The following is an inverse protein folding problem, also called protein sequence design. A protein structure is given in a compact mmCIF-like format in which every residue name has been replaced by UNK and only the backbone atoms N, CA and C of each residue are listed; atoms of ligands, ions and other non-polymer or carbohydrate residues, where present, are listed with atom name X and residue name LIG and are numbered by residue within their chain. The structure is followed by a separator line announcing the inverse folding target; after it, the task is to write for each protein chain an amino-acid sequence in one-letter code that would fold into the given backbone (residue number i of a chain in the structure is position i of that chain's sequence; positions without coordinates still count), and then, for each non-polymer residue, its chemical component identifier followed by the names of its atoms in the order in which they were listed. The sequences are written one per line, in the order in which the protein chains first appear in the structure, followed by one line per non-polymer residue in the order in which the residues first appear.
data_IF_106907968326
#
_entry.id   IF_106907968326
#
_cell.length_a   1.000
_cell.length_b   1.000
_cell.length_c   1.000
_cell.angle_alpha   90.00
_cell.angle_beta   90.00
_cell.angle_gamma   90.00
#
_symmetry.space_group_name_H-M   'P 1'
#
loop_
_entity.id
_entity.type
_entity.pdbx_description
1 polymer ?
#
# COMPACT_ATOMS: atom_id res chain seq x y z
N UNK A 1 0.63 5.00 0.94
CA UNK A 1 0.46 4.33 1.95
C UNK A 1 1.64 4.44 2.75
N UNK A 2 1.12 3.80 4.43
CA UNK A 2 2.22 3.22 5.38
C UNK A 2 1.38 2.19 6.25
N UNK A 3 2.42 1.23 6.30
CA UNK A 3 1.84 -0.01 7.07
C UNK A 3 1.79 -0.01 8.49
N UNK A 4 2.37 0.96 9.08
CA UNK A 4 2.39 1.53 10.59
C UNK A 4 1.49 2.63 10.63
N UNK A 5 1.06 2.83 9.48
CA UNK A 5 -0.44 4.45 9.57
C UNK A 5 -1.39 3.60 10.30
N UNK A 6 -2.11 4.28 11.74
CA UNK A 6 -3.30 3.78 12.24
C UNK A 6 -4.01 4.38 11.65
N UNK A 7 -4.58 5.23 10.45
CA UNK A 7 -5.18 6.04 9.42
C UNK A 7 -5.07 5.12 8.37
N UNK A 8 -4.20 4.13 8.01
CA UNK A 8 -4.02 3.97 6.45
C UNK A 8 -4.45 2.11 7.04
N UNK A 9 -4.45 1.52 8.20
CA UNK A 9 -4.94 0.48 8.72
C UNK A 9 -6.84 0.36 8.70
N UNK A 10 -7.00 1.85 9.00
CA UNK A 10 -8.92 2.06 9.01
C UNK A 10 -9.32 2.66 7.28
N UNK A 11 -8.08 2.76 6.87
CA UNK A 11 -8.75 3.22 5.11
C UNK A 11 -8.49 1.83 4.17
N UNK A 12 -7.81 0.67 4.91
CA UNK A 12 -7.90 -0.72 4.08
C UNK A 12 -8.94 -1.24 3.25
N UNK A 13 -8.55 -1.29 2.22
CA UNK A 13 -10.21 -2.04 1.39
C UNK A 13 -10.94 -0.90 0.91
N UNK A 14 -11.21 0.63 1.46
CA UNK A 14 -11.83 1.51 0.70
C UNK A 14 -11.47 2.07 -0.57
N UNK A 15 -10.45 2.19 -1.01
CA UNK A 15 -10.12 2.05 -2.78
C UNK A 15 -10.46 0.99 -3.55
N UNK A 16 -10.77 -0.03 -2.84
CA UNK A 16 -10.80 -1.40 -3.57
C UNK A 16 -12.87 -1.49 -3.69
N UNK A 17 -13.39 -1.00 -2.54
CA UNK A 17 -14.86 -0.66 -2.95
C UNK A 17 -15.38 0.15 -3.54
N UNK A 18 -14.62 1.33 -3.93
CA UNK A 18 -14.95 2.49 -4.55
C UNK A 18 -15.01 1.85 -5.83
N UNK A 19 -13.82 1.18 -6.53
CA UNK A 19 -13.76 0.87 -7.91
C UNK A 19 -14.24 -0.02 -7.73
N UNK A 20 -15.04 -0.89 -7.43
CA UNK A 20 -16.01 -1.75 -7.21
C UNK A 20 -17.08 -1.45 -8.78
N UNK A 21 -17.49 -0.24 -8.31
CA UNK A 21 -18.64 0.51 -9.36
C UNK A 21 -18.47 0.48 -10.83
N UNK A 22 -16.86 0.89 -10.89
CA UNK A 22 -16.45 1.25 -12.06
C UNK A 22 -15.83 -0.16 -12.69
N UNK A 23 -16.35 -1.26 -12.81
CA UNK A 23 -15.93 -2.22 -13.70
C UNK A 23 -15.27 -2.40 -14.94
N UNK A 24 -14.22 -2.67 -14.66
CA UNK A 24 -13.03 -2.55 -15.92
C UNK A 24 -12.96 -1.23 -16.66
N UNK A 25 -13.06 -0.08 -15.61
CA UNK A 25 -12.59 1.72 -15.79
C UNK A 25 -12.10 2.24 -14.92
N UNK A 26 -11.56 1.50 -13.78
CA UNK A 26 -11.04 1.56 -12.87
C UNK A 26 -9.90 0.92 -11.94
N UNK A 27 -9.10 0.55 -11.17
CA UNK A 27 -7.79 0.10 -11.20
C UNK A 27 -7.13 0.45 -9.96
N UNK A 28 -6.72 -0.20 -8.91
CA UNK A 28 -6.19 0.28 -7.45
C UNK A 28 -4.71 -0.15 -8.04
N UNK A 29 -3.76 1.14 -7.70
CA UNK A 29 -2.09 0.49 -7.22
C UNK A 29 -1.62 1.60 -6.35
N UNK A 30 -1.39 0.48 -5.59
CA UNK A 30 -0.39 0.53 -4.21
C UNK A 30 0.58 0.95 -4.34
N UNK A 31 0.93 2.51 -3.59
CA UNK A 31 2.06 3.02 -4.11
C UNK A 31 2.72 2.93 -2.22
N UNK A 32 3.67 2.81 -1.56
CA UNK A 32 4.55 2.80 -0.40
C UNK A 32 5.16 4.20 -0.36
N UNK A 33 4.34 4.09 0.96
CA UNK A 33 4.93 5.94 1.71
C UNK A 33 5.45 5.64 3.42
N UNK A 34 6.28 4.89 3.37
CA UNK A 34 6.73 4.39 5.17
C UNK A 34 6.85 6.30 5.46
N UNK A 35 6.07 6.36 6.53
CA UNK A 35 6.27 7.92 7.34
C UNK A 35 8.08 7.36 8.21
N UNK A 36 8.98 8.68 7.83
CA UNK A 36 9.77 8.71 8.73
C UNK A 36 9.65 8.60 10.54
N UNK A 37 9.53 8.95 10.67
CA UNK A 37 8.75 9.05 12.46
C UNK A 37 7.61 7.47 12.51
N UNK A 38 7.64 6.37 11.65
CA UNK A 38 7.41 4.78 12.06
C UNK A 38 8.68 4.29 11.94
N UNK A 39 9.68 4.49 11.74
CA UNK A 39 11.02 4.43 11.31
C UNK A 39 11.32 2.69 10.59
N UNK A 40 12.11 2.26 10.88
CA UNK A 40 12.63 1.23 10.20
C UNK A 40 11.33 0.24 10.13
N UNK A 41 10.40 0.05 11.26
CA UNK A 41 9.33 -1.04 11.24
C UNK A 41 8.61 -0.75 9.80
N UNK A 42 8.31 0.76 9.50
CA UNK A 42 7.64 0.84 8.16
C UNK A 42 7.56 0.64 6.89
N UNK A 43 9.77 0.59 7.22
CA UNK A 43 9.96 0.68 5.55
C UNK A 43 10.24 -0.75 5.58
N UNK A 44 10.64 -1.54 6.15
CA UNK A 44 10.65 -2.90 6.58
C UNK A 44 9.46 -3.72 6.02
N UNK A 45 8.36 -3.11 6.96
CA UNK A 45 7.21 -3.86 6.25
C UNK A 45 6.23 -3.28 4.68
N UNK A 46 7.11 -2.66 4.20
CA UNK A 46 7.01 -2.08 2.61
C UNK A 46 7.95 -3.03 1.69
N UNK A 47 8.88 -3.14 2.10
CA UNK A 47 9.98 -4.45 1.52
C UNK A 47 8.80 -5.85 1.38
N UNK A 48 8.89 -6.16 2.61
CA UNK A 48 7.86 -7.75 2.67
C UNK A 48 6.54 -7.52 2.02
N UNK A 49 6.15 -6.15 1.93
CA UNK A 49 4.76 -6.83 1.04
C UNK A 49 4.97 -6.58 -0.09
N UNK A 50 6.12 -6.44 -0.89
CA UNK A 50 7.11 -5.78 -2.27
C UNK A 50 7.79 -7.51 -2.46
N UNK A 51 7.87 -8.30 -1.33
CA UNK A 51 8.94 -9.39 -1.92
C UNK A 51 7.59 -10.65 -1.81
N UNK A 52 6.70 -10.59 -1.30
CA UNK A 52 5.30 -10.97 -1.22
C UNK A 52 4.81 -10.80 -2.42
N UNK A 53 4.46 -10.27 -3.10
CA UNK A 53 3.88 -9.61 -4.21
C UNK A 53 4.89 -10.20 -5.76
N UNK A 54 6.26 -10.13 -5.10
CA UNK A 54 7.03 -11.00 -5.93
C UNK A 54 6.84 -12.27 -6.08
N UNK A 55 6.70 -13.11 -5.13
CA UNK A 55 6.14 -14.29 -5.27
C UNK A 55 4.76 -15.05 -4.99
N UNK A 56 3.86 -14.01 -5.18
CA UNK A 56 2.39 -14.82 -4.93
C UNK A 56 1.62 -13.45 -5.44
N UNK A 57 2.30 -12.90 -6.83
CA UNK A 57 1.42 -11.82 -7.36
C UNK A 57 0.33 -11.14 -6.56
N UNK A 58 0.10 -9.76 -7.28
CA UNK A 58 -1.20 -9.52 -6.59
C UNK A 58 -1.66 -9.29 -5.90
N UNK A 59 -2.34 -10.51 -5.93
CA UNK A 59 -3.68 -11.32 -4.92
C UNK A 59 -2.61 -11.22 -3.40
N UNK A 60 -1.31 -11.91 -3.73
CA UNK A 60 -0.78 -11.97 -2.62
C UNK A 60 -0.63 -10.96 -1.65
N UNK A 61 0.33 -9.89 -2.59
CA UNK A 61 0.55 -8.40 -1.84
C UNK A 61 -0.70 -7.90 -1.29
N UNK A 62 -1.82 -7.65 -1.73
CA UNK A 62 -2.77 -7.44 -0.86
C UNK A 62 -3.14 -8.03 0.26
N UNK A 63 -3.30 -9.14 0.31
CA UNK A 63 -3.48 -10.27 1.70
C UNK A 63 -2.51 -10.39 2.63
N UNK A 64 -1.07 -9.81 2.22
CA UNK A 64 -0.35 -9.49 2.80
C UNK A 64 -0.15 -8.31 3.77
N UNK A 65 -0.97 -7.42 2.96
CA UNK A 65 -1.28 -5.99 3.32
C UNK A 65 -2.18 -5.51 4.73
N UNK A 66 -3.42 -6.63 4.04
CA UNK A 66 -4.34 -6.77 4.97
C UNK A 66 -4.15 -7.09 6.63
N UNK A 67 -3.73 -8.30 6.25
CA UNK A 67 -3.24 -9.22 7.32
C UNK A 67 -2.31 -8.74 8.00
N UNK A 68 -1.20 -7.69 7.60
CA UNK A 68 -0.05 -7.04 8.31
C UNK A 68 -1.50 -5.45 9.22
N UNK A 69 -1.98 -4.55 8.36
CA UNK A 69 -2.92 -3.96 8.76
C UNK A 69 -3.48 -4.34 10.15
N UNK A 70 -4.09 -5.47 10.07
CA UNK A 70 -4.78 -6.28 11.23
C UNK A 70 -4.17 -6.27 12.18
N UNK A 71 -2.60 -6.52 11.94
CA UNK A 71 -2.05 -7.48 13.14
C UNK A 71 -1.13 -6.22 13.40
N UNK A 72 -0.94 -5.45 13.27
CA UNK A 72 0.05 -4.38 13.15
C UNK A 72 -0.26 -3.47 14.52
N UNK A 73 -0.14 -3.45 15.77
CA UNK A 73 -0.17 -2.14 16.64
C UNK A 73 0.23 -0.92 16.66
N UNK A 74 0.61 -0.43 15.20
CA UNK A 74 0.60 0.91 14.27
C UNK A 74 2.00 1.73 15.30
N UNK A 75 1.73 3.02 14.76
CA UNK A 75 3.10 3.72 14.84
C UNK A 75 4.62 3.54 15.12
N UNK A 76 4.73 2.96 14.36
CA UNK A 76 5.87 1.73 14.26
C UNK A 76 6.43 0.89 15.43
N UNK A 77 5.69 0.53 15.71
CA UNK A 77 5.48 -0.61 16.67
C UNK A 77 5.38 -2.13 16.14
N UNK A 78 4.97 -1.84 14.87
CA UNK A 78 4.53 -3.27 14.66
C UNK A 78 4.05 -4.18 14.89
N UNK A 79 4.21 -5.44 14.27
CA UNK A 79 3.01 -6.83 14.79
C UNK A 79 3.06 -7.23 16.08
N UNK A 80 1.95 -7.00 16.37
CA UNK A 80 1.63 -7.91 17.80
C UNK A 80 2.06 -9.42 17.37
N UNK A 81 3.28 -9.98 18.61
CA UNK A 81 4.00 -10.99 18.83
C UNK A 81 5.39 -11.20 17.69
N UNK A 82 5.65 -9.67 17.26
CA UNK A 82 6.83 -9.75 16.53
C UNK A 82 7.23 -9.83 15.26
N UNK A 83 8.60 -9.70 14.69
CA UNK A 83 8.66 -9.54 13.23
C UNK A 83 8.66 -11.79 13.42
N UNK A 84 8.54 -12.61 14.23
CA UNK A 84 8.37 -13.86 14.04
C UNK A 84 7.07 -14.36 13.45
N UNK A 85 6.29 -13.08 13.05
CA UNK A 85 4.91 -13.43 12.52
C UNK A 85 5.40 -13.00 11.13
N UNK A 86 5.78 -12.56 10.76
CA UNK A 86 6.11 -11.92 8.72
C UNK A 86 6.00 -13.54 8.00
N UNK A 87 6.45 -14.52 8.27
CA UNK A 87 6.88 -15.78 7.82
C UNK A 87 5.16 -16.26 7.67
N UNK A 88 4.79 -16.34 8.90
CA UNK A 88 3.61 -16.62 9.08
C UNK A 88 2.57 -15.74 8.06
N UNK A 89 2.36 -14.58 8.08
CA UNK A 89 1.64 -13.74 7.05
C UNK A 89 1.92 -14.09 5.68
N UNK A 90 2.82 -13.92 5.79
CA UNK A 90 3.43 -14.08 3.84
C UNK A 90 3.12 -15.41 3.71
N UNK A 91 3.05 -16.63 4.05
CA UNK A 91 2.94 -17.92 3.56
C UNK A 91 1.58 -18.15 3.65
N UNK A 92 0.45 -17.34 4.43
CA UNK A 92 -1.09 -17.14 4.24
C UNK A 92 -1.37 -16.58 3.13
N UNK A 93 -0.89 -15.51 2.52
CA UNK A 93 -0.29 -14.74 1.46
C UNK A 93 -0.33 -15.52 0.29
N UNK A 94 0.27 -16.68 0.38
CA UNK A 94 0.83 -17.47 -1.03
C UNK A 94 2.22 -17.38 -1.09
N UNK A 95 2.99 -16.70 -0.30
CA UNK A 95 4.44 -16.81 -0.48
C UNK A 95 5.06 -17.67 0.24
N UNK A 96 5.80 -18.83 -0.03
CA UNK A 96 5.93 -20.27 0.76
C UNK A 96 7.42 -20.46 0.96
N UNK A 97 8.21 -19.66 0.05
CA UNK A 97 9.80 -19.63 0.09
C UNK A 97 10.31 -18.54 1.16
N UNK A 98 10.16 -18.46 2.53
CA UNK A 98 11.10 -17.70 3.55
C UNK A 98 12.46 -17.38 3.35
N UNK A 99 13.26 -18.02 3.38
CA UNK A 99 14.43 -18.02 2.32
C UNK A 99 14.37 -17.00 1.36
N UNK A 100 13.82 -16.92 0.40
CA UNK A 100 13.67 -15.78 -0.66
C UNK A 100 13.20 -14.67 -0.05
N UNK A 101 11.98 -14.74 0.63
CA UNK A 101 11.58 -13.70 1.12
C UNK A 101 12.61 -12.56 2.15
N UNK A 102 13.46 -13.13 2.90
CA UNK A 102 14.24 -12.48 3.72
C UNK A 102 15.62 -12.13 2.48
N UNK A 103 15.90 -12.87 1.85
CA UNK A 103 16.91 -12.09 0.82
C UNK A 103 16.33 -10.94 -0.03
N UNK A 104 15.03 -10.91 -0.37
CA UNK A 104 14.76 -10.10 -1.06
C UNK A 104 14.38 -8.60 -0.29
N UNK A 105 13.75 -9.17 0.93
CA UNK A 105 13.34 -7.87 1.76
C UNK A 105 15.08 -6.76 2.22
N UNK A 106 16.17 -7.57 1.50
CA UNK A 106 17.59 -7.58 2.10
C UNK A 106 17.95 -6.49 0.65
N UNK A 107 16.94 -7.07 -0.66
CA UNK A 107 17.74 -6.10 -1.71
C UNK A 107 17.89 -5.08 -2.08
N UNK A 108 18.84 -4.06 -2.69
CA UNK A 108 19.04 -2.91 -2.88
C UNK A 108 17.87 -2.63 -4.04
N UNK A 109 17.35 -3.30 -4.46
CA UNK A 109 16.21 -2.53 -5.66
C UNK A 109 14.89 -2.23 -4.95
N UNK A 110 14.68 -3.49 -3.82
CA UNK A 110 13.38 -3.17 -2.98
C UNK A 110 13.59 -1.78 -2.68
N UNK A 111 14.20 -1.33 -1.99
CA UNK A 111 14.88 -0.34 -1.59
C UNK A 111 14.79 0.76 -2.24
N UNK A 112 14.95 0.58 -3.25
CA UNK A 112 15.21 1.79 -4.18
C UNK A 112 13.38 2.03 -4.85
N UNK A 113 12.75 0.82 -5.15
CA UNK A 113 11.37 0.95 -5.57
C UNK A 113 10.59 1.71 -4.12
N UNK A 114 10.52 1.59 -2.90
CA UNK A 114 10.00 2.12 -2.03
C UNK A 114 10.38 3.73 -1.83
N UNK A 115 11.73 3.68 -2.55
CA UNK A 115 12.14 5.21 -2.30
C UNK A 115 11.61 6.04 -3.69
N UNK A 116 11.59 5.25 -4.82
CA UNK A 116 10.75 5.89 -5.92
C UNK A 116 9.40 6.39 -5.79
N UNK A 117 8.47 5.49 -4.62
CA UNK A 117 7.14 5.26 -4.98
C UNK A 117 6.88 6.59 -3.83
N UNK A 118 7.76 6.71 -2.95
CA UNK A 118 7.51 8.31 -1.96
C UNK A 118 7.99 9.22 -2.68
N UNK A 119 9.45 9.51 -3.67
CA UNK A 119 9.28 10.31 -4.78
C UNK A 119 8.80 10.90 -4.73
N UNK A 120 7.72 9.83 -6.42
CA UNK A 120 6.50 10.05 -6.55
C UNK A 120 5.43 11.09 -5.84
N UNK A 121 5.07 10.39 -4.72
CA UNK A 121 3.99 10.52 -3.90
C UNK A 121 4.03 12.39 -3.29
N UNK A 122 5.98 12.68 -3.34
CA UNK A 122 6.10 13.49 -2.55
C UNK A 122 5.75 14.84 -3.80
N UNK A 123 6.44 14.58 -5.00
CA UNK A 123 6.07 15.10 -6.64
C UNK A 123 4.71 15.43 -6.84
N UNK A 124 3.72 14.70 -6.23
CA UNK A 124 2.11 14.37 -6.76
C UNK A 124 1.33 14.84 -5.34
N UNK A 125 2.19 15.70 -4.87
CA UNK A 125 1.27 16.75 -3.50
C UNK A 125 0.86 15.84 -2.18
N UNK A 126 1.71 14.38 -2.23
CA UNK A 126 1.25 13.51 -0.90
C UNK A 126 2.34 14.27 -0.22
N UNK A 127 1.77 14.36 1.02
CA UNK A 127 2.97 15.19 2.51
C UNK A 127 2.28 14.09 3.69
N UNK A 128 1.04 13.37 3.23
CA UNK A 128 0.93 12.00 4.64
C UNK A 128 0.35 10.83 4.22
N UNK A 129 -0.08 10.37 5.23
CA UNK A 129 -0.76 9.14 4.81
C UNK A 129 -2.35 8.62 5.32
N UNK A 130 -2.92 8.48 5.11
CA UNK A 130 -3.23 7.90 4.13
C UNK A 130 -3.64 9.08 2.74
N UNK A 131 -2.85 8.90 1.40
CA UNK A 131 -3.22 9.54 0.33
C UNK A 131 -3.14 8.83 -1.27
N UNK A 132 -3.95 9.54 -1.96
CA UNK A 132 -4.38 9.06 -3.01
C UNK A 132 -4.79 9.71 -3.84
N UNK A 133 -4.49 9.45 -5.25
CA UNK A 133 -4.26 10.25 -6.05
C UNK A 133 -5.06 8.95 -7.93
N UNK A 134 -6.47 9.81 -8.21
CA UNK A 134 -6.88 9.60 -9.19
C UNK A 134 -6.52 10.22 -10.65
N UNK A 135 -6.11 9.30 -11.15
CA UNK A 135 -5.42 9.50 -12.66
C UNK A 135 -5.92 8.94 -13.56
N UNK A 136 -6.51 9.65 -14.48
CA UNK A 136 -7.09 9.32 -16.01
C UNK A 136 -5.74 9.32 -16.65
N UNK A 137 -5.43 7.91 -16.98
CA UNK A 137 -4.51 7.04 -17.67
C UNK A 137 -4.34 8.10 -19.23
N UNK A 138 -5.81 8.33 -20.17
CA UNK A 138 -6.13 8.66 -21.53
C UNK A 138 -5.86 10.05 -21.57
N UNK A 139 -6.16 10.89 -20.79
CA UNK A 139 -6.23 12.32 -20.58
C UNK A 139 -4.72 12.64 -19.65
N UNK A 140 -4.01 12.00 -18.71
CA UNK A 140 -3.28 12.23 -17.94
C UNK A 140 -3.23 13.20 -16.36
N UNK A 141 -4.71 13.39 -16.90
CA UNK A 141 -5.32 14.42 -15.47
C UNK A 141 -5.41 13.51 -14.42
N UNK A 142 -4.57 14.05 -13.61
CA UNK A 142 -4.65 13.54 -11.44
C UNK A 142 -4.78 14.83 -10.94
N UNK A 143 -5.90 13.79 -9.91
CA UNK A 143 -6.62 14.44 -8.70
C UNK A 143 -6.22 13.91 -7.67
N UNK A 144 -5.45 14.51 -6.62
CA UNK A 144 -5.28 14.17 -5.32
C UNK A 144 -6.01 14.62 -4.49
N UNK A 145 -5.98 12.85 -3.19
CA UNK A 145 -7.12 13.25 -2.07
C UNK A 145 -6.14 13.22 -1.02
N UNK A 146 -6.50 13.69 -0.19
CA UNK A 146 -5.58 13.54 1.42
C UNK A 146 -6.27 12.96 2.79
N UNK A 147 -5.28 12.26 3.04
CA UNK A 147 -6.37 11.45 4.42
C UNK A 147 -7.43 10.21 3.98
N UNK A 148 -7.87 9.73 4.90
CA UNK A 148 -8.92 8.92 4.64
C UNK A 148 -10.27 9.48 4.45
N UNK A 149 -11.04 9.19 3.32
CA UNK A 149 -12.25 9.66 3.24
C UNK A 149 -13.19 8.89 2.59
N UNK A 150 -14.42 8.83 2.71
CA UNK A 150 -15.74 8.02 2.62
C UNK A 150 -15.41 7.53 0.97
N UNK A 151 -15.87 6.01 0.75
CA UNK A 151 -15.84 5.82 -0.46
C UNK A 151 -16.59 6.37 -1.14
N UNK A 152 -17.75 7.10 -1.05
CA UNK A 152 -18.93 7.53 -2.37
C UNK A 152 -17.89 9.09 -2.63
N UNK A 153 -16.73 9.93 -1.76
CA UNK A 153 -16.17 10.71 -2.12
C UNK A 153 -14.96 10.67 -3.30
N UNK A 154 -14.08 8.74 -3.05
CA UNK A 154 -13.59 8.59 -3.81
C UNK A 154 -13.95 8.62 -5.44
N UNK A 155 -15.38 7.83 -5.31
CA UNK A 155 -15.98 7.75 -6.25
C UNK A 155 -17.08 8.72 -7.46
N UNK A 156 -16.94 9.94 -6.57
CA UNK A 156 -16.91 11.19 -7.32
C UNK A 156 -16.11 11.91 -8.29
N UNK A 157 -14.83 11.55 -7.37
CA UNK A 157 -13.85 12.03 -8.05
C UNK A 157 -13.52 11.32 -9.34
N UNK A 158 -13.57 10.07 -8.95
CA UNK A 158 -13.32 8.58 -10.56
C UNK A 158 -14.42 9.12 -11.61
N UNK A 159 -15.67 9.46 -11.35
CA UNK A 159 -16.39 10.14 -11.98
C UNK A 159 -16.17 11.38 -12.60
N UNK A 160 -15.70 11.89 -11.91
CA UNK A 160 -15.08 13.35 -12.47
C UNK A 160 -13.97 12.86 -13.55
N UNK A 161 -12.94 12.39 -12.88
CA UNK A 161 -12.03 11.60 -14.06
C UNK A 161 -12.46 11.01 -15.28
N UNK A 162 -13.09 10.22 -15.33
CA UNK A 162 -13.88 9.48 -16.52
C UNK A 162 -15.04 10.05 -17.29
N UNK A 163 -15.28 11.76 -17.01
CA UNK A 163 -16.18 12.70 -17.70
C UNK A 163 -15.48 13.69 -17.97
N UNK A 164 -14.22 13.94 -18.17
CA UNK A 164 -13.11 14.84 -18.42
C UNK A 164 -12.65 14.58 -19.79
#
# INVERSE_FOLDING_TARGET
TDLECPFCKRFDGVPEQAIAKFEGKANVAFRHFPLDFHGETAKRASYYAECVGRQAGSKGFFAFVSEWFRLTTSNGKGLEGGDAQIGGIAKSAGANDVEALELCAKDPAVAKLIQDDIADGVRSGIAGTPGLIVRNNRTGTSIPIMGGVPVRQIEQVIERALGG
#
